data_IF_788016873458
#
_entry.id   IF_788016873458
#
_cell.length_a   1.000
_cell.length_b   1.000
_cell.length_c   1.000
_cell.angle_alpha   90.00
_cell.angle_beta   90.00
_cell.angle_gamma   90.00
#
_symmetry.space_group_name_H-M   'P 1'
#
loop_
_entity.id
_entity.type
_entity.pdbx_description
1 polymer ?
#
# COMPACT_ATOMS: atom_id res chain seq x y z
N UNK A 1 -28.62 10.32 11.20
CA UNK A 1 -27.53 9.30 10.68
C UNK A 1 -28.15 7.56 11.65
N UNK A 2 -27.83 6.60 10.80
CA UNK A 2 -27.66 5.31 11.72
C UNK A 2 -26.40 4.44 10.97
N UNK A 3 -25.99 4.10 12.20
CA UNK A 3 -24.81 3.14 12.05
C UNK A 3 -25.02 1.45 12.86
N UNK A 4 -24.85 0.91 11.62
CA UNK A 4 -24.89 -0.27 11.74
C UNK A 4 -23.55 -1.13 11.57
N UNK A 5 -22.92 -2.02 13.10
CA UNK A 5 -21.43 -2.77 13.01
C UNK A 5 -21.53 -4.09 12.79
N UNK A 6 -21.20 -4.66 11.61
CA UNK A 6 -21.30 -6.46 11.19
C UNK A 6 -19.91 -6.51 12.14
N UNK A 7 -19.58 -8.16 12.75
CA UNK A 7 -18.55 -8.92 12.82
C UNK A 7 -18.99 -9.97 12.63
N UNK A 8 -18.34 -11.03 11.81
CA UNK A 8 -18.07 -12.02 11.28
C UNK A 8 -17.35 -12.80 12.45
N UNK A 9 -18.32 -13.34 13.26
CA UNK A 9 -18.10 -14.18 14.26
C UNK A 9 -16.92 -15.49 14.24
N UNK A 10 -15.65 -15.32 13.52
CA UNK A 10 -14.84 -15.92 13.46
C UNK A 10 -13.39 -16.35 14.32
N UNK A 11 -13.84 -15.39 15.19
CA UNK A 11 -12.22 -15.39 16.09
C UNK A 11 -12.53 -16.38 17.07
N UNK A 12 -13.33 -17.27 17.74
CA UNK A 12 -13.10 -17.93 18.49
C UNK A 12 -13.87 -19.75 17.86
N UNK A 13 -12.91 -20.62 18.48
CA UNK A 13 -13.17 -22.01 18.01
C UNK A 13 -14.64 -23.03 18.77
N UNK A 14 -14.42 -24.02 18.39
CA UNK A 14 -16.04 -24.73 19.70
C UNK A 14 -15.53 -24.86 20.84
N UNK A 15 -13.59 -24.51 21.23
CA UNK A 15 -13.31 -24.68 22.45
C UNK A 15 -13.52 -23.24 23.35
N UNK A 16 -13.84 -22.12 22.47
CA UNK A 16 -13.86 -21.42 22.96
C UNK A 16 -12.11 -20.41 22.69
N UNK A 17 -11.24 -21.00 22.44
CA UNK A 17 -9.88 -20.47 22.01
C UNK A 17 -9.74 -19.48 20.98
N UNK A 18 -9.08 -18.50 20.71
CA UNK A 18 -8.88 -17.68 19.52
C UNK A 18 -8.23 -18.38 18.36
N UNK A 19 -9.35 -18.50 17.53
CA UNK A 19 -8.80 -19.13 16.24
C UNK A 19 -7.59 -18.46 15.24
N UNK A 20 -6.97 -19.01 14.97
CA UNK A 20 -6.10 -18.55 14.46
C UNK A 20 -6.43 -18.52 12.85
N UNK A 21 -5.98 -16.84 12.56
CA UNK A 21 -6.40 -16.65 11.21
C UNK A 21 -4.90 -15.99 10.53
N UNK A 22 -4.85 -16.61 9.17
CA UNK A 22 -3.69 -15.93 8.84
C UNK A 22 -3.34 -14.18 8.49
N UNK A 23 -4.67 -14.14 8.44
CA UNK A 23 -4.40 -12.54 8.02
C UNK A 23 -5.51 -11.87 8.59
N UNK A 24 -5.26 -10.55 9.14
CA UNK A 24 -6.12 -9.75 10.30
C UNK A 24 -7.18 -9.16 9.21
N UNK A 25 -7.40 -8.83 7.60
CA UNK A 25 -8.47 -8.66 7.16
C UNK A 25 -9.35 -9.53 6.90
N UNK A 26 -9.33 -10.77 7.21
CA UNK A 26 -10.44 -11.52 7.61
C UNK A 26 -11.41 -11.36 9.06
N UNK A 27 -10.78 -9.98 9.62
CA UNK A 27 -11.74 -9.50 11.24
C UNK A 27 -11.88 -8.15 10.59
N UNK A 28 -11.69 -7.61 9.36
CA UNK A 28 -12.59 -6.43 9.37
C UNK A 28 -13.98 -6.10 10.20
N UNK A 29 -13.81 -5.11 10.77
CA UNK A 29 -14.92 -4.53 11.22
C UNK A 29 -16.09 -4.26 10.42
N UNK A 30 -16.98 -4.49 10.18
CA UNK A 30 -17.80 -3.94 8.69
C UNK A 30 -18.71 -2.53 9.30
N UNK A 31 -18.85 -1.37 8.74
CA UNK A 31 -19.70 -0.68 8.94
C UNK A 31 -20.95 -0.16 7.96
N UNK A 32 -22.02 -0.11 8.42
CA UNK A 32 -23.05 0.23 7.48
C UNK A 32 -23.58 1.63 8.26
N UNK A 33 -23.49 2.50 7.19
CA UNK A 33 -24.19 4.05 7.24
C UNK A 33 -25.52 4.23 7.07
N UNK A 34 -26.16 4.61 7.46
CA UNK A 34 -27.73 5.28 6.62
C UNK A 34 -27.92 6.65 7.40
N UNK A 35 -27.86 7.36 6.38
CA UNK A 35 -27.91 8.98 6.17
C UNK A 35 -28.63 9.54 4.90
N UNK A 36 -29.70 10.41 5.16
CA UNK A 36 -30.66 10.61 4.21
C UNK A 36 -31.17 9.66 2.97
N UNK A 37 -31.61 8.68 3.53
CA UNK A 37 -32.23 7.26 3.02
C UNK A 37 -31.27 6.44 1.98
N UNK A 38 -29.95 6.96 2.03
CA UNK A 38 -28.78 6.36 1.51
C UNK A 38 -28.05 5.41 2.31
N UNK A 39 -27.50 4.22 1.96
CA UNK A 39 -26.66 2.97 2.64
C UNK A 39 -25.44 3.14 2.31
N UNK A 40 -24.16 3.05 3.11
CA UNK A 40 -23.01 3.37 2.73
C UNK A 40 -22.04 2.18 3.51
N UNK A 41 -21.87 1.09 2.72
CA UNK A 41 -20.62 0.13 3.10
C UNK A 41 -19.19 0.39 3.21
N UNK A 42 -18.73 0.35 4.68
CA UNK A 42 -17.73 0.59 4.86
C UNK A 42 -16.88 -0.82 5.15
N UNK A 43 -16.16 -1.50 4.50
CA UNK A 43 -15.64 -2.51 4.94
C UNK A 43 -14.28 -2.79 5.30
N UNK A 44 -13.55 -2.23 5.61
CA UNK A 44 -11.78 -2.06 5.59
C UNK A 44 -11.48 -3.02 4.77
N UNK A 45 -10.55 -4.26 5.07
CA UNK A 45 -10.03 -4.96 4.58
C UNK A 45 -10.45 -6.36 4.24
N UNK A 46 -11.94 -6.34 4.38
CA UNK A 46 -12.74 -7.95 4.63
C UNK A 46 -12.44 -8.20 3.40
N UNK A 47 -12.18 -9.48 4.01
CA UNK A 47 -12.03 -10.87 2.89
C UNK A 47 -12.86 -12.30 2.48
N UNK A 48 -12.83 -12.66 1.66
CA UNK A 48 -13.95 -14.11 1.44
C UNK A 48 -12.89 -15.35 2.11
N UNK A 49 -11.46 -15.01 2.77
CA UNK A 49 -10.43 -16.28 3.14
C UNK A 49 -11.39 -17.40 3.78
N UNK A 50 -12.21 -17.17 4.80
CA UNK A 50 -13.28 -17.50 6.10
C UNK A 50 -14.74 -17.20 5.42
N UNK A 51 -14.88 -16.96 4.63
CA UNK A 51 -16.57 -17.32 3.96
C UNK A 51 -17.06 -15.51 4.75
N UNK A 52 -16.43 -14.43 5.05
CA UNK A 52 -16.74 -13.52 5.79
C UNK A 52 -18.15 -13.00 5.11
N UNK A 53 -17.72 -12.43 3.89
CA UNK A 53 -18.61 -12.72 2.72
C UNK A 53 -19.89 -13.00 2.04
N UNK A 54 -19.59 -14.55 2.25
CA UNK A 54 -20.86 -15.23 2.03
C UNK A 54 -21.98 -15.18 3.39
N UNK A 55 -21.23 -14.82 4.56
CA UNK A 55 -22.27 -14.64 5.27
C UNK A 55 -22.88 -13.50 5.61
N UNK A 56 -21.73 -12.10 5.67
CA UNK A 56 -22.35 -10.82 5.89
C UNK A 56 -23.15 -10.31 4.77
N UNK A 57 -22.96 -10.27 3.70
CA UNK A 57 -23.42 -9.96 2.16
C UNK A 57 -24.83 -9.79 2.15
N UNK A 58 -25.93 -11.60 2.75
CA UNK A 58 -27.05 -11.54 2.48
C UNK A 58 -27.89 -10.52 4.12
N UNK A 59 -27.18 -10.69 4.98
CA UNK A 59 -27.53 -9.80 6.31
C UNK A 59 -27.37 -8.30 6.15
N UNK A 60 -26.09 -7.95 5.32
CA UNK A 60 -26.02 -6.32 5.10
C UNK A 60 -27.31 -5.54 4.08
N UNK A 61 -27.38 -7.26 3.11
CA UNK A 61 -27.48 -6.53 1.46
C UNK A 61 -27.45 -5.36 0.95
N UNK A 62 -29.14 -4.54 0.14
CA UNK A 62 -28.55 -3.40 -0.88
C UNK A 62 -28.08 -2.55 0.10
N UNK A 63 -27.14 -1.77 -0.66
CA UNK A 63 -26.44 -0.99 -0.44
C UNK A 63 -26.24 0.31 -2.04
N UNK A 64 -26.12 1.64 -1.39
CA UNK A 64 -26.07 2.43 -3.00
C UNK A 64 -24.41 2.69 -3.25
N UNK A 65 -23.67 2.92 -1.93
CA UNK A 65 -21.91 3.31 -2.12
C UNK A 65 -21.42 2.06 -0.81
N UNK A 66 -20.81 1.54 -2.01
CA UNK A 66 -19.69 0.31 -1.24
C UNK A 66 -18.00 1.08 -0.95
N UNK A 67 -17.32 1.22 -0.25
CA UNK A 67 -15.63 1.14 -0.13
C UNK A 67 -16.04 -0.45 -0.63
N UNK A 68 -14.64 -0.24 -1.85
CA UNK A 68 -14.19 -1.60 -2.09
C UNK A 68 -13.35 -2.08 -1.28
N UNK A 69 -13.90 -3.61 -0.99
CA UNK A 69 -12.77 -3.78 0.26
C UNK A 69 -10.80 -4.40 -0.11
N UNK A 70 -10.14 -4.24 0.65
CA UNK A 70 -8.79 -4.56 0.44
C UNK A 70 -8.25 -4.08 -0.74
N UNK A 71 -8.19 -2.52 -0.88
CA UNK A 71 -8.02 -1.62 -1.85
C UNK A 71 -8.56 -1.86 -3.20
N UNK A 72 -7.67 -2.72 -3.50
CA UNK A 72 -7.98 -2.93 -5.02
C UNK A 72 -8.25 -4.78 -5.46
N UNK A 73 -8.25 -5.26 -4.29
CA UNK A 73 -8.25 -6.75 -4.50
C UNK A 73 -9.47 -7.29 -5.07
N UNK A 74 -9.68 -8.25 -5.83
CA UNK A 74 -10.57 -8.83 -6.44
C UNK A 74 -10.68 -10.42 -6.59
N UNK A 75 -9.66 -11.19 -5.69
CA UNK A 75 -8.76 -12.57 -5.67
C UNK A 75 -9.33 -13.58 -4.67
N UNK A 76 -9.68 -12.64 -3.41
CA UNK A 76 -9.92 -13.51 -2.35
C UNK A 76 -11.34 -12.33 -1.42
N UNK A 77 -11.23 -10.90 -1.65
CA UNK A 77 -12.20 -9.95 -1.26
C UNK A 77 -12.64 -9.47 -2.55
N UNK A 78 -14.72 -9.04 -2.23
CA UNK A 78 -15.00 -8.54 -3.30
C UNK A 78 -15.76 -9.64 -4.54
N UNK A 79 -16.30 -10.53 -3.93
CA UNK A 79 -16.56 -11.75 -4.56
C UNK A 79 -17.81 -10.93 -5.33
N UNK A 80 -18.45 -12.04 -6.80
CA UNK A 80 -19.15 -11.50 -7.29
C UNK A 80 -20.53 -11.85 -6.42
N UNK A 81 -20.71 -12.43 -5.93
CA UNK A 81 -22.01 -13.32 -5.14
C UNK A 81 -21.61 -12.31 -3.68
N UNK A 82 -20.87 -11.77 -3.20
CA UNK A 82 -21.35 -10.65 -2.33
C UNK A 82 -21.56 -9.30 -2.93
N UNK A 83 -21.00 -8.38 -3.91
CA UNK A 83 -21.23 -7.72 -4.89
C UNK A 83 -23.07 -7.65 -5.22
N UNK A 84 -23.00 -9.18 -5.49
CA UNK A 84 -24.89 -9.08 -5.88
C UNK A 84 -25.57 -9.02 -4.77
N UNK A 85 -25.37 -9.45 -3.74
CA UNK A 85 -26.14 -8.82 -2.42
C UNK A 85 -26.20 -7.60 -1.81
N UNK A 86 -24.94 -6.31 -1.92
CA UNK A 86 -24.59 -5.53 -1.79
C UNK A 86 -25.37 -4.84 -2.81
N UNK A 87 -25.35 -4.89 -4.13
CA UNK A 87 -26.06 -4.20 -5.36
C UNK A 87 -25.77 -2.57 -5.21
N UNK A 88 -24.34 -2.26 -5.19
CA UNK A 88 -24.22 -0.78 -4.81
C UNK A 88 -24.35 0.00 -6.47
N UNK A 89 -24.57 0.95 -6.64
CA UNK A 89 -24.58 1.86 -7.57
C UNK A 89 -22.97 2.41 -8.01
N UNK A 90 -21.90 2.84 -7.10
CA UNK A 90 -20.98 2.93 -7.11
C UNK A 90 -19.75 2.14 -5.94
N UNK A 91 -18.90 2.32 -6.29
CA UNK A 91 -17.60 1.85 -5.44
C UNK A 91 -17.09 2.55 -5.27
N UNK A 92 -16.13 2.70 -3.89
CA UNK A 92 -15.06 3.72 -3.99
C UNK A 92 -13.68 2.92 -3.47
N UNK A 93 -12.60 2.86 -4.28
CA UNK A 93 -11.23 2.25 -3.84
C UNK A 93 -10.46 3.19 -3.37
N UNK A 94 -9.80 2.93 -2.32
CA UNK A 94 -8.98 3.41 -1.25
C UNK A 94 -7.48 3.34 -1.69
N UNK A 95 -7.35 3.35 -3.41
CA UNK A 95 -6.07 3.11 -4.26
C UNK A 95 -5.98 3.70 -5.11
N UNK A 96 -5.05 4.12 -5.82
CA UNK A 96 -4.79 5.00 -7.05
C UNK A 96 -4.61 3.47 -8.30
N UNK A 97 -5.15 2.67 -8.06
CA UNK A 97 -4.34 1.09 -8.95
C UNK A 97 -5.49 0.45 -9.47
N UNK A 98 -5.46 0.00 -10.41
CA UNK A 98 -7.27 -0.82 -10.71
C UNK A 98 -7.29 -1.80 -9.81
N UNK A 99 -8.11 -2.30 -9.84
CA UNK A 99 -8.98 -3.64 -9.44
C UNK A 99 -8.05 -5.11 -10.44
N UNK A 100 -7.78 -5.63 -9.39
CA UNK A 100 -6.78 -6.66 -9.69
C UNK A 100 -7.20 -8.02 -10.66
N UNK A 101 -8.50 -8.45 -10.84
CA UNK A 101 -9.01 -9.35 -11.81
C UNK A 101 -9.90 -8.29 -12.93
N UNK A 102 -9.33 -8.91 -14.04
CA UNK A 102 -10.52 -8.04 -15.16
C UNK A 102 -11.63 -8.59 -15.33
N UNK A 103 -12.13 -9.92 -15.37
CA UNK A 103 -13.51 -10.12 -15.27
C UNK A 103 -14.19 -9.17 -14.28
N UNK A 104 -13.87 -9.33 -12.83
CA UNK A 104 -14.04 -8.23 -11.98
C UNK A 104 -15.07 -7.36 -12.51
N UNK A 105 -13.47 -6.31 -13.53
CA UNK A 105 -13.83 -4.88 -13.89
C UNK A 105 -15.22 -4.80 -14.82
N UNK A 106 -14.87 -5.78 -16.00
CA UNK A 106 -15.92 -6.06 -17.14
C UNK A 106 -16.88 -6.57 -16.32
N UNK A 107 -17.40 -7.04 -14.76
CA UNK A 107 -18.37 -7.61 -14.55
C UNK A 107 -19.45 -6.38 -13.86
N UNK A 108 -18.63 -4.88 -13.47
CA UNK A 108 -19.28 -3.37 -12.99
C UNK A 108 -19.37 -2.93 -13.73
N UNK A 109 -18.28 -3.02 -14.70
CA UNK A 109 -19.24 -2.15 -15.92
C UNK A 109 -20.53 -2.52 -16.87
N UNK A 110 -20.57 -4.20 -16.97
CA UNK A 110 -21.97 -4.85 -17.26
C UNK A 110 -23.04 -4.39 -16.26
N UNK A 111 -22.81 -3.84 -15.00
CA UNK A 111 -23.86 -3.41 -13.91
C UNK A 111 -23.78 -2.22 -14.16
N UNK A 112 -23.09 -1.62 -15.06
CA UNK A 112 -23.38 -0.16 -14.83
C UNK A 112 -23.35 0.51 -13.42
N UNK A 113 -22.02 -0.12 -12.60
CA UNK A 113 -22.00 0.63 -11.18
C UNK A 113 -20.36 1.11 -11.23
N UNK A 114 -20.42 2.56 -11.38
CA UNK A 114 -19.69 3.83 -10.60
C UNK A 114 -18.45 3.43 -10.07
N UNK A 115 -16.95 3.27 -10.87
CA UNK A 115 -15.88 2.62 -9.89
C UNK A 115 -15.04 4.33 -10.29
N UNK A 116 -14.45 4.68 -8.57
CA UNK A 116 -14.25 5.91 -8.12
C UNK A 116 -12.62 5.30 -7.54
N UNK A 117 -11.70 5.81 -7.82
CA UNK A 117 -10.56 5.85 -7.21
C UNK A 117 -10.45 7.03 -6.17
N UNK A 118 -10.40 7.03 -4.91
CA UNK A 118 -9.79 7.69 -4.25
C UNK A 118 -8.25 8.03 -3.52
N UNK A 119 -7.75 8.55 -4.93
CA UNK A 119 -6.17 8.83 -4.77
C UNK A 119 -6.29 10.57 -5.99
N UNK A 120 -5.31 11.00 -5.43
CA UNK A 120 -5.08 12.67 -5.71
C UNK A 120 -3.58 12.99 -5.76
N UNK A 121 -3.05 13.44 -6.30
CA UNK A 121 -1.89 14.36 -5.67
C UNK A 121 -2.55 15.88 -5.47
N UNK A 122 -3.25 16.15 -5.78
CA UNK A 122 -4.16 17.72 -5.33
C UNK A 122 -4.81 17.83 -4.73
N UNK A 123 -5.70 17.17 -4.40
CA UNK A 123 -6.62 17.14 -3.09
C UNK A 123 -6.35 16.10 -2.05
N UNK A 124 -6.97 16.30 -0.80
CA UNK A 124 -6.80 15.51 0.53
C UNK A 124 -7.21 14.40 0.18
N UNK A 125 -8.88 14.51 0.13
CA UNK A 125 -9.84 13.56 0.08
C UNK A 125 -10.80 13.83 -1.51
N UNK A 126 -11.39 12.68 -1.56
CA UNK A 126 -12.31 12.40 -2.71
C UNK A 126 -13.48 12.42 -1.32
N UNK A 127 -14.54 13.56 -1.56
CA UNK A 127 -15.16 14.33 -0.66
C UNK A 127 -16.96 13.59 -1.31
N UNK A 128 -18.09 13.26 -0.86
CA UNK A 128 -19.23 13.45 -1.37
C UNK A 128 -20.21 14.00 -0.21
N UNK A 129 -21.08 15.23 -0.66
CA UNK A 129 -22.30 15.39 -0.46
C UNK A 129 -23.17 14.49 -0.42
N UNK A 130 -23.76 14.28 0.26
CA UNK A 130 -25.28 12.95 0.58
C UNK A 130 -26.02 13.56 0.83
N UNK A 131 -27.37 13.45 -0.03
CA UNK A 131 -28.49 13.77 0.23
C UNK A 131 -29.64 12.51 -0.01
N UNK A 132 -30.74 13.10 -0.31
CA UNK A 132 -32.20 11.98 -0.65
C UNK A 132 -32.05 11.80 -2.21
N UNK A 133 -31.21 12.92 -2.66
CA UNK A 133 -30.76 12.31 -4.16
C UNK A 133 -29.77 11.83 -4.25
N UNK A 134 -28.87 11.26 -3.62
CA UNK A 134 -27.81 10.67 -4.21
C UNK A 134 -26.20 11.02 -3.59
N UNK A 135 -25.28 10.77 -3.93
CA UNK A 135 -23.58 11.55 -3.84
C UNK A 135 -23.00 12.35 -4.85
N UNK A 136 -23.24 13.49 -4.45
CA UNK A 136 -22.64 14.46 -4.83
C UNK A 136 -20.85 14.93 -4.84
N UNK A 137 -20.13 14.64 -6.15
CA UNK A 137 -18.88 14.55 -5.43
C UNK A 137 -18.65 16.43 -5.38
N UNK A 138 -18.03 16.38 -4.37
CA UNK A 138 -17.78 17.83 -3.68
C UNK A 138 -16.21 18.33 -3.39
N UNK A 139 -15.47 17.56 -3.97
CA UNK A 139 -14.00 17.22 -3.72
C UNK A 139 -13.26 18.62 -4.17
N UNK A 140 -13.56 19.13 -5.64
CA UNK A 140 -13.48 20.57 -5.72
C UNK A 140 -13.32 21.45 -5.39
N UNK A 141 -14.79 21.52 -4.28
CA UNK A 141 -14.94 22.70 -3.57
C UNK A 141 -14.00 22.65 -2.63
N UNK A 142 -12.97 21.82 -1.77
CA UNK A 142 -12.05 22.02 -0.98
C UNK A 142 -11.10 22.29 -1.79
N UNK A 143 -9.93 23.31 -1.08
CA UNK A 143 -8.75 23.84 -1.20
C UNK A 143 -7.78 22.73 -1.96
N UNK A 144 -7.07 22.83 -3.11
CA UNK A 144 -5.84 22.15 -3.16
C UNK A 144 -4.66 22.07 -2.42
N UNK A 145 -4.01 20.25 -2.10
CA UNK A 145 -2.67 20.88 -1.29
C UNK A 145 -2.15 21.63 -1.55
N UNK A 146 -1.37 22.40 -0.59
CA UNK A 146 -0.99 23.65 -0.63
C UNK A 146 0.93 22.65 -1.59
N UNK A 147 1.26 23.48 -2.29
CA UNK A 147 2.76 23.16 -3.22
C UNK A 147 3.75 24.09 -2.08
N UNK A 148 4.65 23.35 -1.78
CA UNK A 148 5.63 23.75 -1.33
C UNK A 148 7.04 23.72 -2.13
N UNK A 149 7.59 24.47 -1.58
CA UNK A 149 9.22 24.49 -1.69
C UNK A 149 10.30 23.36 -1.63
N UNK A 150 10.52 22.10 -2.37
CA UNK A 150 11.13 20.92 -1.81
C UNK A 150 12.27 21.43 -1.36
N UNK A 151 12.76 21.05 -0.36
CA UNK A 151 14.42 21.40 0.39
C UNK A 151 14.70 19.92 1.54
N UNK A 152 15.78 19.91 1.50
CA UNK A 152 16.52 19.53 2.69
C UNK A 152 16.41 20.83 4.05
N UNK A 153 16.61 19.85 5.28
CA UNK A 153 16.70 20.81 6.50
C UNK A 153 17.18 19.59 7.34
N UNK A 154 17.32 20.14 8.41
CA UNK A 154 17.90 19.76 9.79
C UNK A 154 16.95 19.69 10.91
N UNK A 155 16.54 18.98 11.75
CA UNK A 155 16.09 18.85 12.43
C UNK A 155 16.25 17.69 13.72
N UNK A 156 16.75 17.89 15.05
CA UNK A 156 16.87 17.34 16.08
C UNK A 156 18.57 16.23 15.45
N UNK A 157 19.84 17.06 14.59
CA UNK A 157 20.42 16.78 14.19
C UNK A 157 20.78 15.82 13.33
N UNK A 158 19.20 15.67 12.78
CA UNK A 158 19.06 14.67 11.33
C UNK A 158 18.83 15.43 10.35
N UNK A 159 19.22 14.78 9.41
CA UNK A 159 19.06 15.43 7.89
C UNK A 159 17.28 14.93 7.59
N UNK A 160 16.36 15.83 6.97
CA UNK A 160 15.03 15.25 6.60
C UNK A 160 15.28 16.26 5.04
N UNK A 161 13.77 15.55 4.28
CA UNK A 161 13.63 16.42 2.98
C UNK A 161 12.22 16.40 3.38
N UNK A 162 12.12 17.74 2.76
CA UNK A 162 9.98 18.03 2.54
C UNK A 162 10.04 17.80 1.39
N UNK A 163 8.99 17.31 0.61
CA UNK A 163 8.30 16.82 -0.21
C UNK A 163 7.35 18.30 -0.83
N UNK A 164 7.03 18.35 -1.84
CA UNK A 164 6.42 19.15 -2.79
C UNK A 164 4.60 19.22 -2.12
N UNK A 165 4.11 18.15 -1.66
CA UNK A 165 2.85 18.32 -0.90
C UNK A 165 3.28 18.82 0.36
N UNK A 166 4.32 19.15 1.00
CA UNK A 166 4.61 19.45 2.12
C UNK A 166 4.65 18.48 3.26
N UNK A 167 4.95 17.35 2.99
CA UNK A 167 4.95 15.77 3.82
C UNK A 167 7.02 15.95 4.22
N UNK A 168 7.39 15.15 4.85
CA UNK A 168 8.62 14.99 4.80
C UNK A 168 8.08 13.60 4.42
N UNK A 169 9.62 13.18 3.71
CA UNK A 169 10.38 11.96 3.21
C UNK A 169 10.45 11.00 3.69
N UNK A 170 9.73 10.14 3.29
CA UNK A 170 9.96 8.54 4.15
C UNK A 170 10.56 7.83 3.04
N UNK A 171 11.07 6.75 3.74
CA UNK A 171 11.60 5.68 2.53
C UNK A 171 12.03 6.15 1.42
N UNK A 172 12.31 5.54 0.37
CA UNK A 172 13.09 5.31 -0.62
C UNK A 172 12.74 6.72 -1.50
N UNK A 173 13.67 7.69 -2.04
CA UNK A 173 13.39 9.04 -2.29
C UNK A 173 14.34 9.10 -3.44
N UNK A 174 14.17 10.00 -4.80
CA UNK A 174 15.09 10.10 -5.66
C UNK A 174 15.14 11.77 -5.90
N UNK A 175 16.27 12.12 -5.06
CA UNK A 175 16.44 13.84 -4.71
C UNK A 175 17.64 14.42 -5.76
N UNK A 176 17.39 14.99 -7.22
CA UNK A 176 18.56 15.53 -7.61
C UNK A 176 19.19 14.50 -8.09
N UNK A 177 18.60 13.48 -8.92
CA UNK A 177 19.34 12.52 -9.47
C UNK A 177 20.24 11.11 -8.86
N UNK A 178 19.77 11.10 -7.47
CA UNK A 178 20.36 10.29 -6.23
C UNK A 178 19.43 10.03 -5.43
N UNK A 179 19.43 8.58 -5.42
CA UNK A 179 18.58 7.62 -4.35
C UNK A 179 19.06 7.89 -3.16
N UNK A 180 17.95 7.95 -1.86
CA UNK A 180 18.35 8.17 -0.62
C UNK A 180 17.72 7.56 0.24
N UNK A 181 17.37 7.02 1.28
CA UNK A 181 16.29 6.04 2.13
C UNK A 181 16.36 7.24 3.41
N UNK A 182 15.21 7.33 3.90
CA UNK A 182 14.31 8.06 4.92
C UNK A 182 13.96 7.06 5.64
N UNK A 183 13.93 7.22 7.18
CA UNK A 183 13.27 6.33 8.23
C UNK A 183 11.56 6.81 8.50
N UNK A 184 11.07 6.07 9.60
CA UNK A 184 9.50 6.03 9.61
C UNK A 184 9.76 7.55 10.18
N UNK A 185 10.68 8.50 11.14
CA UNK A 185 10.42 9.58 11.61
C UNK A 185 11.07 10.53 10.49
N UNK A 186 11.10 10.36 8.94
CA UNK A 186 11.77 10.74 8.26
C UNK A 186 13.19 11.40 7.79
N UNK A 187 14.25 10.94 8.97
CA UNK A 187 15.57 10.86 9.22
C UNK A 187 16.20 9.97 7.75
N UNK A 188 16.84 11.21 7.12
CA UNK A 188 18.12 10.45 6.39
C UNK A 188 19.01 9.56 6.64
N UNK A 189 18.96 7.99 6.15
CA UNK A 189 20.50 6.93 6.24
C UNK A 189 21.51 7.42 6.12
N UNK A 190 22.37 7.64 6.75
CA UNK A 190 23.70 7.70 5.56
C UNK A 190 24.75 7.06 6.52
N UNK A 191 26.28 6.45 5.77
CA UNK A 191 27.44 5.61 6.15
C UNK A 191 27.03 4.51 6.92
N UNK A 192 26.11 3.55 5.98
CA UNK A 192 25.88 2.63 6.52
C UNK A 192 25.34 1.59 5.43
N UNK A 193 25.30 0.26 6.25
CA UNK A 193 24.60 -0.37 5.15
C UNK A 193 22.49 -0.89 5.38
N UNK A 194 21.82 -0.70 5.05
CA UNK A 194 20.46 -0.85 5.33
C UNK A 194 19.55 -2.35 4.09
N UNK A 195 19.20 -2.66 4.96
CA UNK A 195 18.35 -4.10 4.91
C UNK A 195 16.96 -3.77 4.70
N UNK A 196 16.55 -3.95 3.35
CA UNK A 196 15.25 -3.21 3.47
C UNK A 196 14.60 -4.60 1.99
N UNK A 197 13.56 -4.64 3.06
CA UNK A 197 12.83 -5.89 2.35
C UNK A 197 11.34 -5.01 1.49
N UNK A 198 12.14 -4.60 0.02
CA UNK A 198 11.59 -4.26 -0.48
C UNK A 198 11.08 -5.38 -1.51
N UNK A 199 9.86 -5.35 -2.54
CA UNK A 199 8.89 -6.20 -3.23
C UNK A 199 9.60 -7.17 -4.25
N UNK A 200 11.48 -6.82 -4.62
CA UNK A 200 12.09 -7.46 -5.65
C UNK A 200 12.98 -8.67 -5.24
N UNK A 201 12.16 -9.14 -4.00
CA UNK A 201 13.11 -10.11 -3.20
C UNK A 201 11.81 -11.38 -3.06
N UNK A 202 11.73 -12.27 -4.01
CA UNK A 202 11.07 -13.99 -3.99
C UNK A 202 11.56 -14.45 -2.99
N UNK A 203 12.78 -14.53 -2.27
CA UNK A 203 13.26 -15.44 -1.53
C UNK A 203 13.02 -15.09 0.00
N UNK A 204 12.27 -13.88 0.38
CA UNK A 204 12.07 -13.40 1.54
C UNK A 204 12.86 -12.74 2.51
N UNK A 205 14.23 -12.80 2.00
CA UNK A 205 15.53 -11.88 2.39
C UNK A 205 15.29 -10.55 2.42
N UNK A 206 15.43 -9.38 3.17
CA UNK A 206 15.88 -8.33 2.06
C UNK A 206 16.61 -7.83 1.31
N UNK A 207 16.42 -6.89 0.55
CA UNK A 207 17.89 -6.49 -0.13
C UNK A 207 18.74 -5.27 0.66
N UNK A 208 20.06 -5.72 0.78
CA UNK A 208 21.06 -5.19 1.21
C UNK A 208 21.02 -3.92 0.04
N UNK A 209 21.26 -2.40 0.54
CA UNK A 209 21.99 -1.85 0.17
C UNK A 209 23.06 -0.42 0.68
N UNK A 210 23.99 0.07 0.14
CA UNK A 210 25.00 0.91 1.14
C UNK A 210 24.59 2.25 0.98
N UNK A 211 24.42 3.10 2.01
CA UNK A 211 24.45 4.54 2.12
C UNK A 211 25.12 5.35 2.12
N UNK A 212 26.51 6.33 1.61
CA UNK A 212 27.42 7.11 1.67
C UNK A 212 26.80 7.96 2.80
N UNK A 213 28.27 8.41 2.94
CA UNK A 213 27.98 9.70 4.57
C UNK A 213 27.37 10.80 3.81
N UNK A 214 27.08 10.97 2.81
CA UNK A 214 26.17 12.19 2.07
C UNK A 214 24.89 11.43 1.75
N UNK A 215 24.46 10.44 2.31
CA UNK A 215 23.32 9.77 2.17
C UNK A 215 22.42 9.37 0.69
N UNK A 216 23.89 9.38 -0.21
CA UNK A 216 22.95 8.54 -1.71
C UNK A 216 23.86 7.26 -1.44
N UNK A 217 22.62 7.06 -2.18
CA UNK A 217 22.57 5.47 -2.32
C UNK A 217 24.22 4.48 -3.64
N UNK A 218 24.60 3.74 -2.95
CA UNK A 218 26.08 3.38 -3.96
C UNK A 218 25.21 2.37 -5.36
N UNK A 219 25.41 2.95 -6.32
CA UNK A 219 25.06 2.31 -7.18
C UNK A 219 26.16 1.70 -7.99
N UNK A 220 26.26 0.17 -8.90
CA UNK A 220 27.01 -0.10 -9.40
C UNK A 220 28.35 -0.45 -9.34
N UNK A 221 28.70 -1.71 -9.81
CA UNK A 221 30.41 -2.47 -10.25
C UNK A 221 30.24 -2.91 -8.22
N UNK A 222 31.99 -3.01 -8.68
CA UNK A 222 32.94 -3.22 -7.40
C UNK A 222 32.84 -1.89 -6.15
N UNK A 223 32.31 -2.13 -4.95
CA UNK A 223 32.85 -1.38 -3.90
C UNK A 223 32.64 -1.60 -2.89
N UNK A 224 34.29 -1.07 -2.34
CA UNK A 224 35.28 -1.84 -1.19
C UNK A 224 35.38 -0.80 -0.24
N UNK A 225 34.70 -1.62 1.21
CA UNK A 225 34.53 -1.36 2.63
C UNK A 225 34.37 -1.83 3.70
N UNK A 226 35.04 -1.46 4.81
CA UNK A 226 35.81 -2.19 5.77
C UNK A 226 36.49 -3.38 5.56
N UNK A 227 37.50 -3.30 4.86
CA UNK A 227 38.36 -4.66 4.17
C UNK A 227 37.84 -5.54 3.31
N UNK A 228 36.46 -5.05 2.66
CA UNK A 228 35.58 -6.18 2.10
C UNK A 228 35.82 -5.10 0.62
N UNK A 229 35.75 -6.49 -0.46
CA UNK A 229 34.70 -6.12 -1.84
C UNK A 229 33.03 -6.79 -1.84
N UNK A 230 32.41 -5.59 -2.03
CA UNK A 230 30.96 -5.93 -2.48
C UNK A 230 30.73 -5.73 -4.16
N UNK A 231 29.55 -6.61 -4.58
CA UNK A 231 29.72 -6.46 -5.76
C UNK A 231 27.77 -5.74 -6.05
N UNK A 232 27.87 -4.66 -6.59
CA UNK A 232 26.66 -3.18 -6.19
C UNK A 232 26.32 -3.30 -7.63
N UNK A 233 24.77 -3.93 -7.70
CA UNK A 233 23.54 -4.14 -8.82
C UNK A 233 23.66 -2.31 -9.31
N UNK A 234 23.38 -2.26 -10.21
CA UNK A 234 22.47 -0.90 -11.36
C UNK A 234 21.83 -0.21 -10.14
N UNK A 235 20.96 -0.87 -9.69
CA UNK A 235 19.06 -0.90 -8.89
C UNK A 235 20.19 -0.53 -6.91
N UNK A 236 21.75 -0.54 -6.97
CA UNK A 236 22.07 -0.36 -5.79
C UNK A 236 22.18 -1.70 -4.84
N UNK A 237 21.36 -2.90 -5.56
CA UNK A 237 21.03 -3.96 -4.64
C UNK A 237 22.94 -4.94 -4.68
N UNK A 238 23.04 -5.57 -3.40
CA UNK A 238 24.35 -5.75 -3.02
C UNK A 238 23.78 -7.75 -3.40
N UNK A 239 24.53 -7.57 -4.30
CA UNK A 239 24.83 -9.18 -4.37
C UNK A 239 25.92 -10.18 -3.44
N UNK A 240 25.28 -11.18 -3.53
CA UNK A 240 26.16 -12.34 -2.77
C UNK A 240 25.79 -14.00 -2.70
N UNK A 241 26.73 -14.55 -2.29
CA UNK A 241 26.27 -16.09 -2.28
C UNK A 241 26.32 -16.85 -3.70
N UNK A 242 26.36 -16.32 -4.65
CA UNK A 242 26.06 -16.83 -6.04
C UNK A 242 27.82 -16.57 -7.15
N UNK A 243 27.11 -17.43 -8.37
CA UNK A 243 28.34 -16.98 -9.47
C UNK A 243 27.83 -15.96 -10.16
N UNK A 244 28.11 -14.73 -10.38
CA UNK A 244 28.21 -13.58 -10.92
C UNK A 244 29.38 -13.58 -12.95
N UNK A 245 28.60 -13.65 -14.27
CA UNK A 245 29.27 -13.02 -14.71
C UNK A 245 29.70 -11.70 -15.21
N UNK A 246 30.75 -11.30 -14.88
CA UNK A 246 30.86 -9.91 -15.00
C UNK A 246 32.30 -9.34 -15.77
N UNK A 247 32.10 -8.95 -16.60
CA UNK A 247 33.32 -8.64 -17.87
C UNK A 247 33.35 -9.95 -18.72
N UNK A 248 32.85 -10.65 -18.75
CA UNK A 248 33.35 -12.04 -19.32
C UNK A 248 33.93 -13.04 -18.55
N UNK A 249 33.94 -12.81 -17.17
CA UNK A 249 34.51 -13.91 -16.12
C UNK A 249 33.72 -14.23 -14.98
N UNK A 250 33.24 -15.18 -15.15
CA UNK A 250 32.53 -15.87 -14.02
C UNK A 250 33.25 -15.69 -12.56
N UNK A 251 32.37 -15.14 -11.23
CA UNK A 251 32.92 -14.10 -10.23
C UNK A 251 32.05 -15.04 -9.11
N UNK A 252 33.15 -15.54 -8.20
CA UNK A 252 32.17 -16.36 -6.94
C UNK A 252 31.83 -14.82 -6.12
N UNK A 253 30.83 -14.76 -5.72
CA UNK A 253 30.18 -13.49 -4.81
C UNK A 253 29.97 -13.71 -3.78
N UNK A 254 30.92 -14.75 -2.75
CA UNK A 254 31.33 -14.89 -1.58
C UNK A 254 32.31 -13.72 -1.25
N UNK A 255 31.93 -13.61 0.12
CA UNK A 255 32.63 -12.22 0.62
C UNK A 255 34.02 -12.41 0.93
N UNK A 256 34.74 -11.53 -0.18
CA UNK A 256 36.14 -11.22 -0.91
C UNK A 256 37.07 -10.65 0.23
N UNK A 257 37.53 -11.29 1.53
CA UNK A 257 38.26 -10.49 2.03
C UNK A 257 39.64 -10.30 1.34
N UNK A 258 40.32 -9.37 1.37
CA UNK A 258 41.94 -9.00 1.26
C UNK A 258 43.16 -9.57 1.58
N UNK A 259 43.78 -10.57 0.90
CA UNK A 259 44.67 -11.64 1.08
C UNK A 259 45.99 -10.89 1.52
#
# INVERSE_FOLDING_TARGET
MDIQLYNYKNEYDSDGNLKRVLDDNSNSIVAVVTVAGKRIYLGGDLDNAEGAEDKLGPVIGKVDMMKWNHHYDAKISNTINFINHLSPSMVIQTTGGDINVASTREYLQKKNIQVIHASSQTQDATVFDISDKGFTNVSGDFPNIPTVDEKWYQEDGHWKYRLKDGQMAIGWQEIGGSSYFFNGKGQMQADRWLNVNDSWNPYGEGNWYYLNKDGRMQTGGWFYHDNTWYYIQSNGARRFNELAEIGGKNISLIKMVKC
#
